data_IF_830220206808
#
_entry.id   IF_830220206808
#
_cell.length_a   1.000
_cell.length_b   1.000
_cell.length_c   1.000
_cell.angle_alpha   90.00
_cell.angle_beta   90.00
_cell.angle_gamma   90.00
#
_symmetry.space_group_name_H-M   'P 1'
#
loop_
_entity.id
_entity.type
_entity.pdbx_description
1 polymer ?
#
# COMPACT_ATOMS: atom_id res chain seq x y z
N UNK A 1 -3.70 -1.00 -11.41
CA UNK A 1 -3.62 -0.55 -10.15
C UNK A 1 -3.57 0.86 -10.10
N UNK A 2 -4.30 1.45 -9.46
CA UNK A 2 -4.71 3.17 -9.38
C UNK A 2 -5.11 3.60 -7.90
N UNK A 3 -4.43 4.77 -7.21
CA UNK A 3 -5.21 5.43 -6.20
C UNK A 3 -5.66 6.87 -6.72
N UNK A 4 -7.13 6.92 -6.04
CA UNK A 4 -7.52 8.32 -7.13
C UNK A 4 -7.33 9.58 -5.38
N UNK A 5 -7.46 10.31 -5.60
CA UNK A 5 -7.32 11.43 -4.56
C UNK A 5 -7.89 12.96 -5.20
N UNK A 6 -9.20 13.05 -4.70
CA UNK A 6 -9.55 14.57 -5.10
C UNK A 6 -9.52 15.63 -4.56
N UNK A 7 -9.34 15.19 -2.45
CA UNK A 7 -9.42 16.48 -1.75
C UNK A 7 -8.01 17.51 -2.37
N UNK A 8 -8.17 18.72 -1.57
CA UNK A 8 -7.52 19.92 -1.72
C UNK A 8 -6.08 19.72 -0.91
N UNK A 9 -5.63 18.77 0.13
CA UNK A 9 -4.73 18.51 1.18
C UNK A 9 -3.21 17.96 -0.42
N UNK A 10 -2.41 19.22 -0.63
CA UNK A 10 -1.21 19.31 -1.19
C UNK A 10 -0.22 18.10 -1.67
N UNK A 11 -0.24 17.86 0.24
CA UNK A 11 0.73 16.92 0.64
C UNK A 11 0.51 15.54 0.34
N UNK A 12 -1.01 15.15 0.56
CA UNK A 12 -1.67 14.01 0.30
C UNK A 12 -1.41 13.67 -1.44
N UNK A 13 -1.91 14.94 -2.10
CA UNK A 13 -2.21 14.93 -3.69
C UNK A 13 -0.44 14.45 -4.42
N UNK A 14 0.35 14.76 -3.51
CA UNK A 14 1.98 14.14 -4.11
C UNK A 14 2.05 13.24 -3.67
N UNK A 15 2.41 12.52 -2.54
CA UNK A 15 2.04 11.21 -2.11
C UNK A 15 1.40 10.18 -2.62
N UNK A 16 0.18 10.85 -2.97
CA UNK A 16 -0.90 9.57 -4.02
C UNK A 16 -0.13 9.74 -5.20
N UNK A 17 0.35 10.80 -6.06
CA UNK A 17 0.76 10.65 -7.20
C UNK A 17 2.10 9.74 -7.50
N UNK A 18 2.97 10.32 -6.29
CA UNK A 18 4.59 9.07 -5.91
C UNK A 18 3.78 7.26 -5.78
N UNK A 19 2.84 7.01 -4.82
CA UNK A 19 2.34 6.20 -5.08
C UNK A 19 2.17 5.12 -5.79
N UNK A 20 1.35 6.10 -7.15
CA UNK A 20 1.11 5.52 -8.35
C UNK A 20 2.02 4.85 -9.38
N UNK A 21 3.26 5.71 -9.04
CA UNK A 21 4.27 6.07 -9.87
C UNK A 21 4.75 4.72 -9.40
N UNK A 22 5.15 4.12 -8.11
CA UNK A 22 5.95 3.37 -7.37
C UNK A 22 4.93 1.90 -8.12
N UNK A 23 3.70 2.09 -8.17
CA UNK A 23 3.20 0.77 -8.22
C UNK A 23 2.89 -0.03 -9.27
N UNK A 24 3.43 1.25 -10.36
CA UNK A 24 3.19 0.89 -11.72
C UNK A 24 4.87 0.99 -12.14
N UNK A 25 5.54 0.46 -11.40
CA UNK A 25 7.12 0.80 -11.39
C UNK A 25 7.42 -0.88 -11.55
N UNK A 26 8.48 -1.36 -12.85
CA UNK A 26 9.13 -2.74 -12.48
C UNK A 26 10.10 -2.67 -11.73
N UNK A 27 10.87 -2.18 -11.29
CA UNK A 27 11.74 -1.99 -10.05
C UNK A 27 11.31 -2.27 -8.79
N UNK A 28 9.96 -1.87 -8.69
CA UNK A 28 9.04 -1.85 -7.47
C UNK A 28 8.93 -3.65 -7.23
N UNK A 29 8.33 -4.03 -8.14
CA UNK A 29 8.25 -5.60 -8.26
C UNK A 29 9.25 -6.59 -8.25
N UNK A 30 10.25 -5.94 -9.00
CA UNK A 30 11.55 -6.37 -8.97
C UNK A 30 12.37 -7.10 -7.31
N UNK A 31 11.92 -5.90 -6.60
CA UNK A 31 12.08 -5.54 -5.04
C UNK A 31 11.17 -6.62 -4.20
N UNK A 32 10.19 -6.54 -4.59
CA UNK A 32 8.86 -7.43 -4.09
C UNK A 32 9.35 -9.10 -4.58
N UNK A 33 10.08 -9.23 -5.78
CA UNK A 33 9.98 -10.75 -6.46
C UNK A 33 11.09 -11.19 -5.41
N UNK A 34 12.32 -10.49 -5.43
CA UNK A 34 13.90 -10.63 -4.63
C UNK A 34 13.30 -10.75 -2.89
N UNK A 35 12.13 -10.09 -2.25
CA UNK A 35 11.77 -10.41 -0.76
C UNK A 35 10.58 -11.95 -1.10
N UNK A 36 10.13 -11.96 -1.76
CA UNK A 36 9.59 -13.02 -1.65
C UNK A 36 10.64 -14.14 -1.73
N UNK A 37 11.29 -14.55 -3.28
CA UNK A 37 12.41 -15.45 -3.27
C UNK A 37 13.10 -15.85 -1.94
N UNK A 38 13.48 -14.62 -1.22
CA UNK A 38 14.45 -14.79 0.30
C UNK A 38 13.80 -15.51 1.14
N UNK A 39 12.37 -15.37 1.39
CA UNK A 39 11.08 -15.63 2.77
C UNK A 39 10.61 -16.96 2.16
N UNK A 40 9.99 -16.61 1.27
CA UNK A 40 8.91 -18.17 0.56
C UNK A 40 9.36 -18.87 -0.35
N UNK A 41 8.69 -20.09 -0.57
CA UNK A 41 8.87 -20.73 -1.61
C UNK A 41 8.57 -20.75 -2.88
N UNK A 42 9.60 -21.00 -4.23
CA UNK A 42 9.44 -20.54 -5.46
C UNK A 42 8.11 -19.99 -6.07
N UNK A 43 7.26 -21.21 -5.94
CA UNK A 43 6.31 -21.47 -6.45
C UNK A 43 4.64 -20.15 -5.83
N UNK A 44 4.77 -20.54 -4.57
CA UNK A 44 3.99 -19.64 -3.78
C UNK A 44 4.24 -17.79 -4.22
N UNK A 45 5.47 -17.53 -4.19
CA UNK A 45 6.00 -16.31 -4.65
C UNK A 45 5.78 -16.11 -6.34
N UNK A 46 5.34 -17.08 -6.46
CA UNK A 46 5.51 -17.19 -8.40
C UNK A 46 4.21 -16.75 -8.56
N UNK A 47 3.16 -17.48 -7.52
CA UNK A 47 1.46 -17.58 -7.86
C UNK A 47 1.31 -16.00 -6.98
N UNK A 48 1.98 -15.47 -6.18
CA UNK A 48 1.47 -14.27 -5.46
C UNK A 48 1.51 -13.30 -6.58
N UNK A 49 2.69 -13.38 -7.19
CA UNK A 49 3.51 -12.19 -8.20
C UNK A 49 2.81 -11.89 -9.22
N UNK A 50 2.01 -13.65 -9.81
CA UNK A 50 1.07 -13.24 -11.21
C UNK A 50 0.01 -12.83 -10.08
N UNK A 51 -0.50 -13.31 -9.67
CA UNK A 51 -2.16 -12.15 -8.74
C UNK A 51 -2.29 -10.90 -8.78
N UNK A 52 -0.78 -10.43 -8.03
CA UNK A 52 -0.41 -9.11 -7.81
C UNK A 52 -0.69 -8.23 -8.88
N UNK A 53 0.34 -8.86 -9.83
CA UNK A 53 0.31 -7.94 -11.47
C UNK A 53 -0.97 -7.84 -11.97
N UNK A 54 -2.04 -8.87 -11.82
CA UNK A 54 -3.01 -8.97 -12.63
C UNK A 54 -4.20 -8.25 -12.03
N UNK A 55 -4.01 -7.64 -10.93
CA UNK A 55 -5.13 -6.78 -10.19
C UNK A 55 -5.49 -5.51 -10.51
N UNK A 56 -5.89 -4.99 -11.32
CA UNK A 56 -6.36 -3.51 -12.42
C UNK A 56 -7.38 -3.25 -11.04
N UNK A 57 -7.45 -2.81 -9.79
CA UNK A 57 -8.18 -2.25 -8.97
C UNK A 57 -7.59 -0.15 -8.93
N UNK A 58 -9.04 0.28 -8.77
CA UNK A 58 -8.75 1.42 -8.33
C UNK A 58 -9.08 1.90 -7.14
N UNK A 59 -8.60 2.35 -6.42
CA UNK A 59 -8.68 2.80 -4.87
C UNK A 59 -9.20 4.25 -4.49
N UNK A 60 -10.08 4.77 -3.90
CA UNK A 60 -10.37 5.89 -3.49
C UNK A 60 -9.62 6.29 -2.16
N UNK A 61 -9.08 7.49 -2.04
CA UNK A 61 -8.64 8.22 -1.12
C UNK A 61 -9.38 9.07 -0.69
N UNK A 62 -10.14 9.32 0.96
CA UNK A 62 -10.90 9.87 1.54
C UNK A 62 -10.20 10.72 2.47
N UNK A 63 -10.24 11.98 2.27
CA UNK A 63 -9.67 12.94 3.45
C UNK A 63 -10.81 13.58 4.36
N UNK A 64 -10.65 13.17 5.78
CA UNK A 64 -11.01 13.81 6.64
C UNK A 64 -10.28 14.70 7.81
N UNK A 65 -10.89 15.55 8.27
CA UNK A 65 -10.57 16.24 9.33
C UNK A 65 -10.65 15.92 10.59
N UNK A 66 -10.29 15.47 11.89
CA UNK A 66 -10.37 14.79 13.23
C UNK A 66 -9.55 14.98 14.05
N UNK A 67 -9.38 16.15 14.56
CA UNK A 67 -7.91 16.00 15.65
C UNK A 67 -7.49 15.38 16.65
N UNK A 68 -9.42 14.60 17.07
CA UNK A 68 -9.06 14.00 18.57
C UNK A 68 -8.89 12.56 18.74
N UNK A 69 -9.24 11.88 17.09
CA UNK A 69 -8.70 10.82 16.44
C UNK A 69 -7.17 10.37 16.84
N UNK A 70 -7.14 9.46 16.88
CA UNK A 70 -5.40 8.95 16.82
C UNK A 70 -4.97 7.83 15.55
N UNK A 71 -6.28 7.40 15.10
CA UNK A 71 -5.64 6.95 13.55
C UNK A 71 -5.84 7.32 12.09
N UNK A 72 -4.60 7.59 11.74
CA UNK A 72 -3.96 8.86 10.24
C UNK A 72 -4.52 8.00 9.14
N UNK A 73 -4.22 6.97 9.01
CA UNK A 73 -5.04 6.06 7.83
C UNK A 73 -5.32 4.90 7.98
N UNK A 74 -6.57 4.29 7.34
CA UNK A 74 -7.17 3.44 7.82
C UNK A 74 -7.92 2.64 6.24
N UNK A 75 -7.57 1.51 5.82
CA UNK A 75 -8.35 0.63 4.62
C UNK A 75 -10.06 0.49 4.99
N UNK A 76 -10.97 0.60 4.16
CA UNK A 76 -12.26 0.74 4.58
C UNK A 76 -12.49 -0.52 2.82
N UNK A 77 -13.17 -1.55 3.49
CA UNK A 77 -13.72 -2.13 1.73
C UNK A 77 -13.30 -2.11 0.66
N UNK A 78 -13.58 -0.79 0.03
CA UNK A 78 -12.67 -0.45 -1.32
C UNK A 78 -11.90 1.11 -1.48
N UNK A 79 -12.19 1.81 -0.51
CA UNK A 79 -11.15 2.78 0.00
C UNK A 79 -9.94 2.98 0.85
N UNK A 80 -9.77 4.35 1.00
CA UNK A 80 -8.55 4.39 2.02
C UNK A 80 -9.04 5.64 2.53
N UNK A 81 -9.07 5.78 4.31
CA UNK A 81 -9.86 6.86 4.90
C UNK A 81 -8.20 7.65 5.38
N UNK A 82 -8.11 8.76 5.01
CA UNK A 82 -7.33 9.72 5.21
C UNK A 82 -7.91 10.84 6.72
N UNK A 83 -6.80 10.55 8.11
CA UNK A 83 -6.98 11.87 8.69
C UNK A 83 -6.24 12.67 8.79
N UNK A 84 -6.62 14.03 7.99
CA UNK A 84 -5.62 15.06 7.76
C UNK A 84 -4.82 15.79 8.76
N UNK A 85 -5.81 15.95 9.94
CA UNK A 85 -5.22 16.10 10.84
C UNK A 85 -3.92 15.67 11.87
N UNK A 86 -3.72 14.29 11.39
CA UNK A 86 -3.05 13.31 11.69
C UNK A 86 -1.95 12.68 11.01
N UNK A 87 -1.91 13.55 9.99
CA UNK A 87 -0.69 13.24 8.87
C UNK A 87 0.65 12.73 9.09
N UNK A 88 1.17 11.67 8.65
CA UNK A 88 2.78 11.60 9.28
C UNK A 88 3.32 12.38 8.65
N UNK A 89 4.70 13.32 9.65
CA UNK A 89 5.54 14.49 8.89
C UNK A 89 6.36 13.48 7.98
N UNK A 90 6.90 13.01 7.96
CA UNK A 90 7.68 12.11 6.85
C UNK A 90 6.68 11.81 5.63
N UNK A 91 7.29 12.41 4.50
CA UNK A 91 6.67 11.76 3.13
C UNK A 91 6.86 10.04 3.10
N UNK A 92 8.15 9.61 3.41
CA UNK A 92 8.39 8.41 3.19
C UNK A 92 7.56 7.54 3.98
N UNK A 93 7.10 7.63 4.95
CA UNK A 93 6.53 6.74 6.40
C UNK A 93 5.09 7.11 5.37
N UNK A 94 4.34 8.00 5.29
CA UNK A 94 2.87 8.16 4.87
C UNK A 94 2.95 7.43 3.09
N UNK A 95 3.76 7.64 2.14
CA UNK A 95 4.23 7.14 0.94
C UNK A 95 3.27 5.56 1.07
N UNK A 96 4.88 4.96 2.31
CA UNK A 96 4.61 3.71 2.82
C UNK A 96 3.33 3.05 3.79
N UNK A 97 2.77 3.91 4.38
CA UNK A 97 1.88 3.93 4.75
C UNK A 97 0.84 3.54 4.05
N UNK A 98 0.66 4.50 3.11
CA UNK A 98 -0.36 4.64 2.18
C UNK A 98 -0.74 3.14 0.88
N UNK A 99 0.28 2.70 0.49
CA UNK A 99 0.64 1.31 -0.07
C UNK A 99 0.14 0.32 0.94
N UNK A 100 0.99 0.63 2.02
CA UNK A 100 0.50 -0.67 3.07
C UNK A 100 -1.18 -0.92 3.16
N UNK A 101 -1.94 0.44 3.49
CA UNK A 101 -3.15 0.31 3.11
C UNK A 101 -4.08 -0.06 1.64
N UNK A 102 -3.46 0.72 0.82
CA UNK A 102 -3.71 -0.32 -0.74
C UNK A 102 -3.85 -1.85 -1.12
N UNK A 103 -2.66 -2.47 -0.37
CA UNK A 103 -2.28 -3.81 -0.57
C UNK A 103 -3.38 -4.25 0.40
N UNK A 104 -3.79 -3.91 1.61
CA UNK A 104 -4.86 -4.59 2.17
C UNK A 104 -6.29 -4.63 1.81
N UNK A 105 -6.57 -3.43 1.19
CA UNK A 105 -7.74 -3.20 0.68
C UNK A 105 -7.65 -4.13 -0.84
N UNK A 106 -6.54 -4.69 -1.38
CA UNK A 106 -6.52 -5.88 -2.45
C UNK A 106 -6.75 -6.93 -1.17
N UNK A 107 -5.85 -7.52 -0.57
CA UNK A 107 -6.25 -8.86 -0.01
C UNK A 107 -7.59 -8.81 0.46
N UNK A 108 -8.34 -8.02 0.98
CA UNK A 108 -10.13 -8.28 1.54
C UNK A 108 -10.85 -8.85 0.22
N UNK A 109 -10.45 -8.20 -0.99
CA UNK A 109 -11.00 -8.98 -1.90
C UNK A 109 -10.39 -10.77 -2.44
N UNK A 110 -9.03 -10.03 -2.54
CA UNK A 110 -8.42 -11.18 -3.54
C UNK A 110 -7.86 -12.27 -2.93
N UNK A 111 -7.48 -12.23 -1.28
CA UNK A 111 -7.20 -13.03 -0.93
C UNK A 111 -5.76 -13.29 -0.56
N UNK A 112 -5.15 -12.64 -1.17
CA UNK A 112 -3.55 -12.58 -1.21
C UNK A 112 -3.07 -13.48 -0.39
N UNK A 113 -3.22 -12.94 0.80
CA UNK A 113 -2.79 -13.74 2.07
C UNK A 113 -2.81 -15.05 2.42
N UNK A 114 -4.00 -15.90 1.43
CA UNK A 114 -4.22 -16.89 1.68
C UNK A 114 -2.86 -17.78 0.99
N UNK A 115 -2.00 -17.33 -0.11
CA UNK A 115 -0.91 -17.01 -0.74
C UNK A 115 0.43 -16.84 0.29
N UNK A 116 0.54 -15.54 0.25
CA UNK A 116 1.53 -15.44 1.14
C UNK A 116 1.12 -14.57 1.96
N UNK A 117 1.20 -14.47 3.66
CA UNK A 117 0.24 -13.52 4.67
C UNK A 117 1.04 -12.36 4.46
N UNK A 118 0.30 -11.53 4.53
CA UNK A 118 0.25 -9.91 4.04
C UNK A 118 0.42 -9.16 5.57
N UNK A 119 -0.29 -10.15 6.63
CA UNK A 119 -0.46 -9.75 7.93
C UNK A 119 -0.29 -10.51 8.70
N UNK A 120 1.01 -11.02 9.38
CA UNK A 120 1.19 -11.94 10.46
C UNK A 120 2.19 -11.05 11.23
N UNK A 121 1.64 -10.70 12.59
CA UNK A 121 1.89 -10.23 13.82
C UNK A 121 3.39 -9.51 13.69
N UNK A 122 4.58 -10.29 12.46
CA UNK A 122 5.89 -9.73 13.07
C UNK A 122 5.90 -9.11 11.32
N UNK A 123 5.81 -7.74 11.68
CA UNK A 123 6.44 -6.75 10.46
C UNK A 123 5.65 -7.10 8.81
N UNK A 124 4.58 -8.11 8.45
CA UNK A 124 4.15 -8.00 7.20
C UNK A 124 3.69 -6.35 6.30
N UNK A 125 2.69 -5.77 6.79
CA UNK A 125 2.33 -4.80 6.31
C UNK A 125 3.30 -3.41 6.19
N UNK A 126 4.41 -3.84 6.91
CA UNK A 126 5.86 -2.78 6.96
C UNK A 126 6.52 -3.20 6.29
N UNK A 127 6.71 -4.39 5.45
CA UNK A 127 7.48 -4.74 4.30
C UNK A 127 7.30 -4.54 2.83
N UNK A 128 6.34 -4.62 2.27
CA UNK A 128 5.42 -4.22 0.97
C UNK A 128 5.74 -2.27 0.96
N UNK A 129 5.20 -2.07 2.40
CA UNK A 129 5.00 -0.75 2.45
C UNK A 129 6.41 -0.09 2.05
N UNK A 130 7.22 -0.59 2.73
CA UNK A 130 8.58 -0.12 3.05
C UNK A 130 9.72 -0.57 2.31
N UNK A 131 9.06 -1.54 1.38
CA UNK A 131 9.81 -1.26 0.23
C UNK A 131 9.76 -0.09 -0.76
N UNK A 132 8.47 0.44 -0.72
CA UNK A 132 8.41 1.65 -1.03
C UNK A 132 9.29 2.67 -0.77
N UNK A 133 9.25 2.67 0.09
CA UNK A 133 10.20 4.17 1.25
C UNK A 133 11.96 3.79 0.25
N UNK A 134 12.46 2.71 -0.22
CA UNK A 134 13.29 2.97 -1.12
C UNK A 134 13.12 3.42 -2.57
N UNK A 135 11.84 4.44 -2.81
CA UNK A 135 12.12 5.01 -4.18
C UNK A 135 11.45 6.10 -4.13
N UNK A 136 12.08 7.02 -3.14
CA UNK A 136 12.34 8.41 -2.69
C UNK A 136 13.16 8.63 -3.03
#
# INVERSE_FOLDING_TARGET
MKLIYNGGNRKLSRVVKRANEILLSSFYFIEIEKYLQQNYDEDKSSIFLKELRSLDKTVDIKGFWNPVGSKSLKAKNDYILINTAHLSKSHRTLLAQLIGEYLQILDQKEQLSRIIPLNDGVDLPANFGSIAKNFM
#
